data_IF_142451764318
#
_entry.id   IF_142451764318
#
_cell.length_a   1.000
_cell.length_b   1.000
_cell.length_c   1.000
_cell.angle_alpha   90.00
_cell.angle_beta   90.00
_cell.angle_gamma   90.00
#
_symmetry.space_group_name_H-M   'P 1'
#
loop_
_entity.id
_entity.type
_entity.pdbx_description
1 polymer ?
#
# COMPACT_ATOMS: atom_id res chain seq x y z
N UNK A 1 33.40 10.88 -4.98
CA UNK A 1 32.40 9.48 -3.92
C UNK A 1 31.64 9.87 -5.91
N UNK A 2 31.19 8.27 -6.12
CA UNK A 2 30.19 8.62 -6.96
C UNK A 2 29.07 8.13 -6.66
N UNK A 3 27.98 9.46 -6.41
CA UNK A 3 26.43 9.41 -6.32
C UNK A 3 26.46 8.21 -7.22
N UNK A 4 25.78 7.10 -6.42
CA UNK A 4 25.38 6.16 -7.12
C UNK A 4 23.50 6.59 -7.77
N UNK A 5 23.65 6.28 -9.01
CA UNK A 5 22.50 6.36 -9.56
C UNK A 5 22.09 5.56 -9.31
N UNK A 6 20.24 5.91 -8.75
CA UNK A 6 19.49 4.57 -8.45
C UNK A 6 18.77 4.77 -9.98
N UNK A 7 18.71 3.41 -10.26
CA UNK A 7 18.61 2.56 -11.44
C UNK A 7 16.56 2.72 -11.13
N UNK A 8 15.71 4.19 -11.69
CA UNK A 8 14.38 3.93 -11.92
C UNK A 8 14.47 2.85 -12.11
N UNK A 9 13.48 1.47 -11.75
CA UNK A 9 13.22 0.52 -11.88
C UNK A 9 11.70 1.09 -12.31
N UNK A 10 10.79 0.39 -13.23
CA UNK A 10 9.84 0.76 -13.79
C UNK A 10 8.81 0.18 -12.57
N UNK A 11 7.70 0.57 -11.94
CA UNK A 11 6.68 0.16 -10.87
C UNK A 11 5.95 -1.08 -11.39
N UNK A 12 6.13 -2.47 -10.77
CA UNK A 12 4.99 -3.63 -11.26
C UNK A 12 4.18 -3.87 -10.07
N UNK A 13 3.85 -3.30 -8.93
CA UNK A 13 3.11 -3.54 -8.13
C UNK A 13 2.92 -1.77 -7.01
N UNK A 14 2.27 -1.66 -6.44
CA UNK A 14 2.08 -0.58 -5.04
C UNK A 14 1.49 -1.41 -3.93
N UNK A 15 1.95 -1.39 -2.76
CA UNK A 15 1.48 -1.28 -1.70
C UNK A 15 0.99 -0.21 -0.64
N UNK A 16 -0.51 -0.13 -0.07
CA UNK A 16 -1.03 0.99 0.90
C UNK A 16 -1.55 0.38 2.22
N UNK A 17 -1.19 1.20 3.09
CA UNK A 17 -1.22 1.05 4.33
C UNK A 17 -2.20 2.45 4.62
N UNK A 18 -3.19 1.99 5.12
CA UNK A 18 -4.09 2.95 6.24
C UNK A 18 -4.56 2.35 7.06
N UNK A 19 -5.27 3.65 8.29
CA UNK A 19 -6.15 3.46 9.70
C UNK A 19 -6.78 4.37 10.06
N UNK A 20 -6.89 5.04 10.82
CA UNK A 20 -7.52 6.23 11.18
C UNK A 20 -7.76 7.39 10.10
N UNK A 21 -8.37 7.72 9.52
CA UNK A 21 -8.95 8.53 8.68
C UNK A 21 -8.49 8.04 7.31
N UNK A 22 -8.25 6.67 7.25
CA UNK A 22 -7.96 5.59 6.08
C UNK A 22 -8.45 5.90 4.90
N UNK A 23 -10.18 5.46 5.13
CA UNK A 23 -11.38 5.70 4.32
C UNK A 23 -11.15 6.74 3.47
N UNK A 24 -11.45 7.92 4.29
CA UNK A 24 -11.22 9.17 3.44
C UNK A 24 -9.90 9.72 2.73
N UNK A 25 -8.75 9.27 3.38
CA UNK A 25 -7.64 9.41 2.51
C UNK A 25 -7.72 8.57 1.14
N UNK A 26 -8.10 7.32 1.21
CA UNK A 26 -8.16 6.30 0.38
C UNK A 26 -9.25 6.78 -0.86
N UNK A 27 -10.58 7.59 -0.23
CA UNK A 27 -11.32 7.76 -1.33
C UNK A 27 -11.22 8.95 -2.31
N UNK A 28 -9.82 9.82 -1.66
CA UNK A 28 -9.32 10.63 -2.10
C UNK A 28 -8.04 10.38 -3.30
N UNK A 29 -7.52 8.60 -3.46
CA UNK A 29 -6.63 8.74 -3.98
C UNK A 29 -6.69 7.40 -5.14
N UNK A 30 -7.76 6.24 -4.52
CA UNK A 30 -7.87 5.06 -5.68
C UNK A 30 -9.13 5.31 -6.78
N UNK A 31 -10.11 6.43 -6.41
CA UNK A 31 -11.25 6.26 -7.82
C UNK A 31 -10.39 7.20 -8.68
N UNK A 32 -9.35 7.86 -8.47
CA UNK A 32 -8.53 8.45 -9.67
C UNK A 32 -7.79 7.91 -10.47
N UNK A 33 -7.34 6.33 -10.23
CA UNK A 33 -7.19 5.64 -11.07
C UNK A 33 -8.11 5.00 -12.48
N UNK A 34 -7.60 5.33 -13.82
CA UNK A 34 -8.48 4.86 -14.55
C UNK A 34 -8.72 3.10 -14.61
N UNK A 35 -9.50 3.02 -15.43
CA UNK A 35 -9.97 1.38 -16.06
C UNK A 35 -8.94 0.69 -16.23
N UNK A 36 -7.79 1.35 -17.48
CA UNK A 36 -6.86 0.48 -17.77
C UNK A 36 -5.55 0.86 -17.02
N UNK A 37 -5.70 1.65 -15.39
CA UNK A 37 -4.44 1.23 -15.14
C UNK A 37 -3.83 -0.30 -14.72
N UNK A 38 -2.22 -0.12 -14.94
CA UNK A 38 -1.96 -1.23 -15.27
C UNK A 38 -1.24 -1.85 -14.12
N UNK A 39 -1.31 -1.12 -13.06
CA UNK A 39 -0.23 -2.24 -11.70
C UNK A 39 -1.36 -2.32 -11.21
N UNK A 40 -0.87 -3.68 -10.04
CA UNK A 40 -2.36 -4.42 -9.07
C UNK A 40 -2.12 -3.11 -7.80
N UNK A 41 -2.90 -3.17 -7.09
CA UNK A 41 -2.94 -2.06 -5.80
C UNK A 41 -3.21 -3.31 -4.54
N UNK A 42 -2.27 -3.56 -3.70
CA UNK A 42 -2.82 -4.07 -2.26
C UNK A 42 -3.03 -3.46 -1.51
N UNK A 43 -3.68 -3.39 -0.58
CA UNK A 43 -4.75 -2.40 0.41
C UNK A 43 -4.81 -3.08 1.87
N UNK A 44 -3.81 -2.28 2.93
CA UNK A 44 -4.30 -2.89 4.39
C UNK A 44 -4.84 -1.78 5.17
N UNK A 45 -6.21 -1.86 5.29
CA UNK A 45 -7.14 -0.68 6.04
C UNK A 45 -7.21 -1.36 7.46
N UNK A 46 -6.59 -0.88 8.49
CA UNK A 46 -7.34 -1.43 9.62
C UNK A 46 -8.67 -0.68 10.13
N UNK A 47 -9.56 -1.95 10.36
CA UNK A 47 -10.93 -1.66 10.91
C UNK A 47 -11.06 -2.32 12.28
N UNK A 48 -11.88 -1.88 12.80
CA UNK A 48 -12.78 -2.31 14.24
C UNK A 48 -12.74 -4.20 14.03
N UNK A 49 -12.64 -5.13 14.20
CA UNK A 49 -12.25 -6.29 14.22
C UNK A 49 -13.85 -6.74 14.56
N UNK A 50 -14.65 -6.53 15.15
CA UNK A 50 -16.08 -6.77 15.28
C UNK A 50 -17.00 -7.11 13.95
N UNK A 51 -16.41 -6.06 12.49
CA UNK A 51 -17.44 -5.99 11.41
C UNK A 51 -16.44 -7.01 10.34
N UNK A 52 -17.33 -7.62 9.47
CA UNK A 52 -16.62 -8.12 8.01
C UNK A 52 -16.41 -6.88 7.38
N UNK A 53 -15.11 -6.74 6.66
CA UNK A 53 -15.01 -5.49 5.43
C UNK A 53 -16.18 -5.73 4.59
N UNK A 54 -16.15 -4.43 4.23
CA UNK A 54 -17.42 -3.92 3.46
C UNK A 54 -16.27 -3.28 2.47
N UNK A 55 -14.70 -2.65 2.46
CA UNK A 55 -13.96 -2.06 1.89
C UNK A 55 -14.15 -2.45 0.08
N UNK A 56 -13.83 -4.11 0.26
CA UNK A 56 -13.69 -4.28 -1.31
C UNK A 56 -15.44 -3.65 -1.94
N UNK A 57 -16.64 -3.79 -1.79
CA UNK A 57 -17.21 -3.29 -1.95
C UNK A 57 -17.84 -2.07 -1.99
N UNK A 58 -17.92 -1.26 -1.01
CA UNK A 58 -17.00 0.29 -1.30
C UNK A 58 -16.36 0.41 -2.18
N UNK A 59 -15.54 0.19 -2.44
CA UNK A 59 -14.48 1.16 -3.40
C UNK A 59 -14.58 0.53 -4.87
N UNK A 60 -15.26 -0.64 -4.86
CA UNK A 60 -15.81 -1.36 -6.34
C UNK A 60 -17.19 -0.51 -6.99
N UNK A 61 -17.89 0.25 -5.95
CA UNK A 61 -19.11 0.85 -6.34
C UNK A 61 -18.32 2.58 -6.85
N UNK A 62 -17.02 2.80 -6.55
CA UNK A 62 -16.20 4.06 -6.43
C UNK A 62 -15.02 4.23 -7.50
N UNK A 63 -14.58 3.06 -7.95
CA UNK A 63 -13.45 3.10 -8.36
C UNK A 63 -13.68 2.19 -9.94
N UNK A 64 -13.04 3.26 -10.88
CA UNK A 64 -13.00 2.49 -12.54
C UNK A 64 -11.98 1.45 -12.45
N UNK A 65 -11.21 1.07 -11.86
CA UNK A 65 -10.36 -0.13 -11.85
C UNK A 65 -11.02 -1.16 -10.85
N UNK A 66 -11.11 -2.21 -11.49
CA UNK A 66 -11.56 -4.18 -10.38
C UNK A 66 -11.06 -3.87 -9.24
N UNK A 67 -11.97 -4.08 -8.21
CA UNK A 67 -12.11 -3.80 -6.72
C UNK A 67 -12.46 -4.91 -6.31
N UNK A 68 -11.48 -6.02 -5.50
CA UNK A 68 -12.23 -7.28 -4.65
C UNK A 68 -11.27 -7.41 -3.32
N UNK A 69 -11.82 -7.97 -2.30
CA UNK A 69 -11.31 -9.25 -1.16
C UNK A 69 -10.35 -9.74 -1.88
N UNK A 70 -9.08 -9.96 -1.54
CA UNK A 70 -8.42 -11.01 -1.71
C UNK A 70 -8.56 -12.34 -1.12
N UNK A 71 -7.81 -13.34 -2.09
CA UNK A 71 -8.46 -14.58 -2.15
C UNK A 71 -6.99 -15.47 -1.47
N UNK A 72 -7.16 -16.05 -1.11
CA UNK A 72 -6.26 -17.24 -0.88
C UNK A 72 -5.50 -17.74 -1.76
N UNK A 73 -4.35 -17.81 -2.06
CA UNK A 73 -3.21 -18.59 -3.33
C UNK A 73 -3.46 -18.04 -4.57
N UNK A 74 -4.29 -16.59 -4.63
CA UNK A 74 -4.77 -16.13 -6.15
C UNK A 74 -3.95 -15.17 -6.78
N UNK A 75 -3.58 -15.38 -7.94
CA UNK A 75 -2.74 -14.88 -8.53
C UNK A 75 -2.77 -13.47 -8.88
N UNK A 76 -2.02 -12.57 -8.41
CA UNK A 76 -1.69 -11.00 -8.45
C UNK A 76 -1.63 -10.41 -10.07
N UNK A 77 -3.69 -9.97 -10.27
CA UNK A 77 -3.82 -9.22 -11.67
C UNK A 77 -3.77 -7.90 -11.93
N UNK A 78 -2.94 -7.74 -12.89
CA UNK A 78 -2.48 -6.69 -13.14
C UNK A 78 -4.38 -5.79 -13.05
N UNK A 79 -3.96 -4.36 -13.41
CA UNK A 79 -5.91 -3.51 -13.03
C UNK A 79 -6.54 -3.80 -11.97
N UNK A 80 -6.37 -4.31 -10.96
CA UNK A 80 -6.92 -4.94 -9.62
C UNK A 80 -6.56 -4.18 -8.50
N UNK A 81 -7.49 -3.78 -7.45
CA UNK A 81 -7.18 -3.70 -6.35
C UNK A 81 -7.92 -4.17 -5.43
N UNK A 82 -6.93 -4.65 -4.53
CA UNK A 82 -7.08 -6.14 -3.31
C UNK A 82 -6.81 -4.99 -2.34
N UNK A 83 -8.10 -5.43 -1.49
CA UNK A 83 -8.45 -5.62 -0.29
C UNK A 83 -8.33 -6.42 0.64
N UNK A 84 -6.74 -6.60 1.55
CA UNK A 84 -6.74 -7.75 2.44
C UNK A 84 -8.17 -7.87 3.59
N UNK A 85 -8.55 -8.96 3.40
CA UNK A 85 -9.76 -9.74 4.79
C UNK A 85 -9.95 -9.24 5.79
N UNK A 86 -10.62 -8.99 7.15
CA UNK A 86 -10.97 -8.68 7.99
C UNK A 86 -10.08 -10.08 8.82
N UNK A 87 -9.45 -10.16 9.93
CA UNK A 87 -8.93 -11.55 11.00
C UNK A 87 -7.82 -12.24 10.24
N UNK A 88 -7.82 -11.47 8.85
CA UNK A 88 -6.03 -12.15 8.04
C UNK A 88 -4.81 -11.33 7.63
N UNK A 89 -3.60 -11.52 7.71
CA UNK A 89 -2.56 -11.24 7.33
C UNK A 89 -2.89 -11.44 5.74
N UNK A 90 -2.50 -10.36 4.91
CA UNK A 90 -2.56 -10.34 3.33
C UNK A 90 -0.88 -10.19 3.19
N UNK A 91 -0.78 -11.61 2.96
CA UNK A 91 1.04 -11.38 2.12
C UNK A 91 1.40 -11.85 0.78
N UNK A 92 2.29 -11.35 0.00
CA UNK A 92 2.96 -11.04 -1.52
C UNK A 92 3.43 -12.64 -1.29
N UNK A 93 3.52 -13.66 -2.32
CA UNK A 93 4.60 -14.78 -1.91
C UNK A 93 5.41 -14.19 -3.82
N UNK A 94 6.53 -14.59 -3.52
CA UNK A 94 7.84 -14.82 -4.24
C UNK A 94 7.43 -15.20 -6.09
N UNK A 95 6.29 -15.68 -6.12
CA UNK A 95 5.62 -16.50 -7.29
C UNK A 95 4.31 -15.32 -8.22
N UNK A 96 4.46 -14.11 -7.33
CA UNK A 96 3.55 -13.14 -7.42
C UNK A 96 1.83 -13.40 -7.38
N UNK A 97 1.76 -14.41 -6.07
CA UNK A 97 0.37 -14.78 -5.68
C UNK A 97 0.46 -14.38 -4.29
N UNK A 98 -1.35 -14.05 -3.66
CA UNK A 98 -1.79 -13.64 -2.86
C UNK A 98 -1.80 -14.43 -1.61
N UNK A 99 -1.69 -14.44 -0.49
CA UNK A 99 -1.58 -15.39 0.70
C UNK A 99 -2.44 -15.14 1.92
N UNK A 100 -3.54 -15.51 2.60
CA UNK A 100 -3.65 -15.35 3.55
C UNK A 100 -3.51 -16.19 4.83
N UNK A 101 -2.78 -15.42 5.61
CA UNK A 101 -2.32 -15.99 7.27
C UNK A 101 -3.17 -15.72 8.50
N UNK A 102 -3.28 -16.91 9.20
CA UNK A 102 -4.15 -16.62 10.78
C UNK A 102 -3.13 -16.34 12.04
N UNK A 103 -1.95 -16.04 11.30
CA UNK A 103 -0.80 -15.88 12.67
C UNK A 103 -1.09 -14.80 13.57
N UNK A 104 -0.28 -14.93 14.72
CA UNK A 104 -1.06 -13.76 15.71
C UNK A 104 -1.10 -12.55 14.82
N UNK A 105 -1.46 -11.68 15.74
CA UNK A 105 -1.47 -10.34 15.45
C UNK A 105 -0.15 -9.44 15.30
N UNK A 106 0.36 -8.69 14.66
CA UNK A 106 1.47 -7.54 14.58
C UNK A 106 1.12 -6.21 15.41
N UNK A 107 1.58 -5.75 16.74
CA UNK A 107 1.05 -4.42 16.82
C UNK A 107 -0.48 -4.08 17.50
N UNK A 108 -1.03 -5.48 17.89
CA UNK A 108 -2.41 -5.85 18.03
C UNK A 108 -2.99 -6.07 16.98
N UNK A 109 -2.76 -5.93 15.46
CA UNK A 109 -3.33 -5.40 14.20
C UNK A 109 -3.53 -6.16 13.33
N UNK A 110 -4.42 -6.87 13.45
CA UNK A 110 -4.57 -8.37 11.93
C UNK A 110 -5.73 -7.98 11.13
N UNK A 111 -5.27 -7.64 9.77
CA UNK A 111 -4.37 -7.49 9.15
C UNK A 111 -3.49 -6.22 9.63
N UNK A 112 -2.32 -6.62 9.05
CA UNK A 112 -1.50 -5.46 9.85
C UNK A 112 -0.64 -5.32 8.43
N UNK A 113 -0.14 -4.03 8.59
CA UNK A 113 0.72 -3.37 7.54
C UNK A 113 2.29 -3.67 6.98
N UNK A 114 2.54 -3.70 8.14
CA UNK A 114 4.44 -4.03 8.24
C UNK A 114 4.34 -5.52 7.32
N UNK A 115 3.81 -6.16 7.68
CA UNK A 115 3.43 -7.64 7.30
C UNK A 115 3.56 -7.82 5.23
N UNK A 116 2.64 -7.20 5.08
CA UNK A 116 2.22 -6.90 3.47
C UNK A 116 2.82 -6.25 2.52
N UNK A 117 3.77 -5.37 3.53
CA UNK A 117 4.71 -4.60 3.20
C UNK A 117 6.28 -5.19 3.06
N UNK A 118 6.70 -6.02 4.07
CA UNK A 118 7.96 -6.91 3.82
C UNK A 118 7.76 -7.46 2.60
N UNK A 119 6.73 -8.20 2.91
CA UNK A 119 6.38 -9.57 2.06
C UNK A 119 6.21 -9.52 0.14
N UNK A 120 5.95 -8.11 0.09
CA UNK A 120 6.00 -7.52 -1.15
C UNK A 120 7.18 -6.83 -1.33
N UNK A 121 7.98 -6.47 -0.57
CA UNK A 121 9.19 -6.01 -0.95
C UNK A 121 9.85 -7.24 -1.09
N UNK A 122 10.07 -8.33 -0.77
CA UNK A 122 10.68 -9.29 -0.85
C UNK A 122 10.69 -9.99 -2.64
N UNK A 123 9.12 -10.28 -2.56
CA UNK A 123 8.68 -10.72 -4.36
C UNK A 123 9.17 -9.29 -4.87
N UNK A 124 8.55 -8.09 -5.10
CA UNK A 124 8.94 -7.10 -5.62
C UNK A 124 10.28 -6.05 -6.12
N UNK A 125 11.24 -5.92 -4.80
CA UNK A 125 12.48 -5.52 -4.59
C UNK A 125 12.15 -4.05 -5.31
N UNK A 126 13.06 -3.35 -6.23
CA UNK A 126 12.92 -2.17 -6.72
C UNK A 126 11.74 -1.92 -7.53
N UNK A 127 11.00 -2.71 -7.62
CA UNK A 127 9.74 -2.58 -8.91
C UNK A 127 8.34 -2.14 -7.81
N UNK A 128 8.59 -2.14 -6.62
CA UNK A 128 7.38 -1.62 -5.02
C UNK A 128 7.77 -0.53 -4.85
N UNK A 129 6.39 -0.28 -4.81
CA UNK A 129 5.94 1.69 -4.23
C UNK A 129 4.97 0.76 -3.32
N UNK A 130 5.79 1.48 -2.01
CA UNK A 130 4.88 1.47 -0.49
C UNK A 130 4.31 3.02 -0.27
N UNK A 131 2.99 3.07 0.10
CA UNK A 131 2.20 4.02 0.65
C UNK A 131 1.63 4.30 2.05
N UNK A 132 1.94 4.38 3.00
CA UNK A 132 1.61 4.96 4.34
C UNK A 132 0.92 6.17 3.99
N UNK A 133 -0.92 6.15 4.59
CA UNK A 133 -1.36 6.95 4.89
C UNK A 133 -1.68 7.28 6.03
N UNK A 134 -2.88 7.71 6.55
CA UNK A 134 -3.26 8.42 7.81
C UNK A 134 -3.64 7.39 9.02
N UNK A 135 -3.16 7.11 10.42
CA UNK A 135 -3.34 6.37 10.82
C UNK A 135 -3.12 6.90 12.54
N UNK A 136 -3.52 5.66 13.82
CA UNK A 136 -3.20 6.07 14.88
C UNK A 136 -2.30 4.85 15.59
N UNK A 137 -1.13 4.48 15.18
CA UNK A 137 -0.41 3.51 15.63
C UNK A 137 1.23 3.88 14.34
N UNK A 138 2.04 2.38 14.72
CA UNK A 138 2.96 3.24 14.20
C UNK A 138 3.28 1.84 12.90
N UNK A 139 2.01 1.24 12.70
CA UNK A 139 2.21 -0.38 11.69
C UNK A 139 2.16 0.51 10.32
N UNK A 140 3.14 -0.69 9.72
CA UNK A 140 3.50 0.29 8.33
C UNK A 140 4.99 0.86 8.42
N UNK A 141 5.88 1.41 9.19
CA UNK A 141 7.26 1.64 9.56
C UNK A 141 7.85 0.86 9.11
N UNK A 142 7.80 -0.39 9.70
CA UNK A 142 8.87 -0.85 10.08
C UNK A 142 9.15 -2.06 8.14
N UNK A 143 7.65 -1.97 7.64
CA UNK A 143 7.77 -2.60 6.48
C UNK A 143 7.72 -1.58 5.30
N UNK A 144 7.74 0.23 5.47
CA UNK A 144 7.79 0.82 4.54
C UNK A 144 9.65 0.56 4.42
N UNK A 145 9.96 0.74 5.67
CA UNK A 145 11.81 0.70 5.98
C UNK A 145 12.14 -0.71 4.99
N UNK A 146 11.20 -2.08 5.39
CA UNK A 146 11.78 -2.68 4.32
C UNK A 146 11.62 -2.70 2.58
N UNK A 147 10.31 -1.94 2.51
CA UNK A 147 10.20 -1.17 0.82
C UNK A 147 11.53 -1.02 0.49
N UNK A 148 11.97 0.60 1.11
CA UNK A 148 12.86 1.49 0.54
C UNK A 148 14.34 0.25 0.72
N UNK A 149 14.63 -0.38 1.90
CA UNK A 149 15.83 -1.57 1.98
C UNK A 149 15.74 -2.39 0.20
N UNK A 150 15.06 -2.82 0.12
CA UNK A 150 14.97 -3.71 -0.83
C UNK A 150 14.70 -2.64 -2.38
N UNK A 151 14.93 -1.16 -2.40
CA UNK A 151 15.05 -0.29 -3.32
C UNK A 151 14.07 0.10 -3.93
N UNK A 152 13.15 -0.04 -3.55
CA UNK A 152 11.71 0.31 -3.90
C UNK A 152 11.41 1.97 -3.41
N UNK A 153 10.18 2.53 -3.40
CA UNK A 153 9.44 3.64 -3.86
C UNK A 153 8.76 3.74 -2.15
N UNK A 154 9.11 4.66 -1.51
CA UNK A 154 8.69 5.04 -0.20
C UNK A 154 7.79 6.40 -0.16
N UNK A 155 6.21 5.96 0.31
CA UNK A 155 5.45 7.65 0.07
C UNK A 155 4.79 7.84 1.18
N UNK A 156 5.04 7.85 1.83
CA UNK A 156 4.36 9.04 2.94
C UNK A 156 3.07 9.88 3.03
N UNK A 157 1.56 10.14 3.01
CA UNK A 157 1.42 10.80 3.43
C UNK A 157 1.68 12.50 4.27
N UNK A 158 1.42 13.38 4.12
CA UNK A 158 1.68 14.85 4.51
C UNK A 158 1.44 14.40 6.30
N UNK A 159 2.19 14.41 7.30
CA UNK A 159 1.43 14.00 8.39
C UNK A 159 0.93 15.64 9.00
N UNK A 160 1.04 16.86 8.54
CA UNK A 160 0.21 17.84 9.00
C UNK A 160 -1.72 18.11 8.20
N UNK A 161 -1.79 16.88 7.14
CA UNK A 161 -2.60 16.42 6.47
C UNK A 161 -3.31 15.60 6.81
N UNK A 162 -2.44 14.88 7.64
CA UNK A 162 -3.16 13.28 7.92
C UNK A 162 -4.39 13.05 9.13
N UNK A 163 -5.65 13.33 9.34
CA UNK A 163 -6.32 12.99 10.10
C UNK A 163 -6.00 11.96 11.48
N UNK A 164 -5.49 11.33 11.73
CA UNK A 164 -4.27 10.71 12.51
C UNK A 164 -2.80 10.58 11.62
N UNK A 165 -1.93 11.53 12.42
CA UNK A 165 -0.46 11.42 11.93
C UNK A 165 0.21 10.79 12.57
N UNK A 166 -0.14 9.77 13.59
CA UNK A 166 1.08 8.60 13.89
C UNK A 166 1.93 8.13 13.25
N UNK A 167 0.94 6.99 12.48
CA UNK A 167 1.32 6.27 11.54
C UNK A 167 1.86 6.93 10.65
N UNK A 168 1.68 8.35 10.00
CA UNK A 168 2.89 9.20 9.22
C UNK A 168 4.01 9.44 9.34
N UNK A 169 4.22 9.86 10.90
CA UNK A 169 4.95 10.24 11.34
C UNK A 169 6.17 9.42 11.93
N UNK A 170 5.31 7.87 12.37
CA UNK A 170 6.28 6.95 12.66
C UNK A 170 7.14 6.20 11.59
N UNK A 171 6.56 6.35 10.03
CA UNK A 171 6.81 6.35 9.03
C UNK A 171 8.48 7.19 8.38
N UNK A 172 7.56 8.18 8.72
CA UNK A 172 8.96 9.59 8.75
C UNK A 172 10.10 9.17 9.31
N UNK A 173 10.13 8.63 10.31
CA UNK A 173 11.24 8.36 11.42
C UNK A 173 12.27 7.33 10.90
N UNK A 174 11.48 5.78 10.21
CA UNK A 174 12.05 4.73 9.72
C UNK A 174 12.76 5.02 8.48
N UNK A 175 11.83 6.15 7.83
CA UNK A 175 12.14 6.37 6.24
C UNK A 175 12.48 7.47 6.26
N UNK A 176 13.86 8.25 6.56
CA UNK A 176 13.90 9.89 6.33
C UNK A 176 14.15 10.78 4.87
N UNK A 177 14.19 9.63 4.09
CA UNK A 177 14.65 9.96 2.79
C UNK A 177 12.75 9.27 2.16
N UNK A 178 11.79 9.39 2.82
CA UNK A 178 10.31 8.75 1.97
C UNK A 178 10.15 10.23 1.33
N UNK A 179 9.20 9.93 0.35
CA UNK A 179 8.51 11.38 -0.36
C UNK A 179 7.52 11.15 0.37
N UNK A 180 6.98 12.65 1.21
CA UNK A 180 6.36 13.36 1.97
C UNK A 180 5.22 14.17 0.77
N UNK A 181 3.93 13.47 0.99
CA UNK A 181 3.20 14.18 -0.28
C UNK A 181 1.84 14.47 0.61
N UNK A 182 1.01 15.60 -0.17
CA UNK A 182 -0.46 15.31 0.14
C UNK A 182 -0.87 14.57 -0.90
N UNK A 183 -2.44 14.22 -0.10
CA UNK A 183 -3.13 12.81 -0.61
C UNK A 183 -3.32 13.25 -2.84
N UNK A 184 -3.68 14.74 -2.85
CA UNK A 184 -3.58 14.39 -4.23
C UNK A 184 -2.08 14.27 -5.14
N UNK A 185 -1.17 14.74 -4.27
CA UNK A 185 -0.20 14.49 -4.64
C UNK A 185 0.63 12.68 -5.08
N UNK A 186 0.59 12.41 -4.05
CA UNK A 186 0.48 11.16 -4.10
C UNK A 186 -0.46 10.32 -5.11
N UNK A 187 -1.76 10.73 -5.44
CA UNK A 187 -2.71 10.07 -6.63
C UNK A 187 -2.20 11.12 -7.88
N UNK A 188 -1.38 12.20 -8.32
CA UNK A 188 -0.59 12.93 -9.07
C UNK A 188 0.05 11.56 -9.21
N UNK A 189 1.61 11.26 -8.40
CA UNK A 189 2.22 10.29 -8.43
C UNK A 189 1.62 8.91 -9.10
N UNK A 190 1.42 8.49 -8.08
CA UNK A 190 0.27 6.95 -9.05
C UNK A 190 -0.20 7.12 -10.48
N UNK A 191 -0.83 8.13 -10.98
CA UNK A 191 -1.02 8.22 -12.43
C UNK A 191 0.18 8.37 -12.88
N UNK A 192 1.10 8.83 -12.29
CA UNK A 192 2.89 9.46 -13.63
C UNK A 192 3.19 7.89 -13.65
N UNK A 193 3.32 6.98 -13.02
CA UNK A 193 3.40 5.15 -12.90
C UNK A 193 2.76 4.83 -14.22
N UNK A 194 1.83 5.27 -14.46
CA UNK A 194 0.99 4.70 -15.44
C UNK A 194 1.45 5.16 -16.87
N UNK A 195 2.16 6.20 -16.93
CA UNK A 195 3.13 6.33 -18.12
C UNK A 195 4.22 6.06 -18.23
N UNK A 196 4.67 6.45 -17.22
CA UNK A 196 6.36 5.20 -17.35
C UNK A 196 6.07 4.09 -17.99
N UNK A 197 4.78 3.60 -17.58
CA UNK A 197 4.92 1.61 -18.32
C UNK A 197 4.69 1.43 -19.61
N UNK A 198 4.27 2.68 -20.16
CA UNK A 198 3.69 2.28 -22.02
C UNK A 198 4.40 3.18 -22.82
N UNK A 199 6.16 2.80 -22.35
CA UNK A 199 7.35 3.36 -23.77
C UNK A 199 7.66 2.07 -24.33
#
# INVERSE_FOLDING_TARGET
MKKAVTQDHPAEAIVIGASAGGVEALSAILPRLPADYPLPVMVVIHLPPDRRSLMADLFDAKCAMNVREADDKEPIERGTIYFAPSDYHLLVETDRRLSLSSEEPVLFSRPAIDILFETAADAYGPALVGVILSGANEDGAAGLKAVRAAGGQAIIQSPDQARAPDMPRAAGGAVPDAHVLSLDAIADHLLALHRAGVS
#
